data_IF_180712733735
#
_entry.id   IF_180712733735
#
_cell.length_a   1.000
_cell.length_b   1.000
_cell.length_c   1.000
_cell.angle_alpha   90.00
_cell.angle_beta   90.00
_cell.angle_gamma   90.00
#
_symmetry.space_group_name_H-M   'P 1'
#
loop_
_entity.id
_entity.type
_entity.pdbx_description
1 polymer ?
#
# COMPACT_ATOMS: atom_id res chain seq x y z
N UNK A 1 -13.70 8.28 8.69
CA UNK A 1 -14.11 8.16 7.31
C UNK A 1 -13.35 7.29 6.46
N UNK A 2 -13.84 6.36 5.63
CA UNK A 2 -13.57 5.61 5.12
C UNK A 2 -13.67 6.55 3.48
N UNK A 3 -12.77 6.32 2.68
CA UNK A 3 -12.63 6.63 1.56
C UNK A 3 -13.01 6.23 0.63
N UNK A 4 -13.66 6.02 -0.30
CA UNK A 4 -14.43 5.42 -1.30
C UNK A 4 -13.58 4.43 -1.80
N UNK A 5 -12.65 4.49 -1.95
CA UNK A 5 -10.99 3.97 -2.60
C UNK A 5 -11.07 2.82 -1.47
N UNK A 6 -11.12 2.40 -0.36
CA UNK A 6 -10.97 1.83 0.58
C UNK A 6 -11.81 0.90 0.68
N UNK A 7 -13.29 0.95 0.48
CA UNK A 7 -14.58 0.36 0.45
C UNK A 7 -14.14 -1.49 -0.54
N UNK A 8 -13.39 -0.36 -1.37
CA UNK A 8 -13.16 -1.39 -2.66
C UNK A 8 -12.44 -2.34 -2.79
N UNK A 9 -11.61 -1.95 -1.59
CA UNK A 9 -10.83 -3.36 -1.25
C UNK A 9 -11.33 -4.60 -0.37
N UNK A 10 -12.77 -4.19 -0.03
CA UNK A 10 -13.56 -5.57 0.52
C UNK A 10 -13.98 -6.43 -0.74
N UNK A 11 -13.99 -5.96 -1.73
CA UNK A 11 -14.62 -6.79 -2.72
C UNK A 11 -13.70 -7.88 -3.15
N UNK A 12 -12.42 -7.23 -2.37
CA UNK A 12 -11.35 -8.99 -2.60
C UNK A 12 -11.40 -9.61 -1.43
N UNK A 13 -12.04 -9.56 -0.95
CA UNK A 13 -12.40 -10.66 0.68
C UNK A 13 -11.56 -9.70 1.68
N UNK A 14 -11.16 -8.45 1.77
CA UNK A 14 -10.38 -7.89 3.17
C UNK A 14 -11.38 -7.53 3.86
N UNK A 15 -11.12 -7.31 5.44
CA UNK A 15 -11.95 -7.35 6.07
C UNK A 15 -11.31 -5.66 6.48
N UNK A 16 -12.27 -4.48 6.60
CA UNK A 16 -11.59 -2.99 6.86
C UNK A 16 -12.22 -3.20 8.22
N UNK A 17 -11.08 -3.07 8.94
CA UNK A 17 -11.66 -2.35 10.40
C UNK A 17 -11.57 -0.92 10.46
N UNK A 18 -12.66 -0.29 11.11
CA UNK A 18 -12.76 1.18 11.40
C UNK A 18 -11.92 1.65 13.10
N UNK A 19 -10.37 1.68 13.20
CA UNK A 19 -10.51 2.16 14.37
C UNK A 19 -11.02 3.20 15.25
N UNK A 20 -11.52 3.46 16.25
CA UNK A 20 -11.35 4.40 16.74
C UNK A 20 -10.70 5.80 16.85
N UNK A 21 -11.12 7.39 17.02
CA UNK A 21 -10.74 8.18 16.80
C UNK A 21 -9.82 8.16 18.13
N UNK A 22 -8.59 8.95 18.12
CA UNK A 22 -7.34 9.26 19.16
C UNK A 22 -7.11 7.80 19.90
N UNK A 23 -7.06 6.65 19.49
CA UNK A 23 -6.42 5.36 19.97
C UNK A 23 -5.31 4.92 19.01
N UNK A 24 -4.11 5.89 19.10
CA UNK A 24 -3.14 5.70 18.21
C UNK A 24 -2.20 4.36 19.16
N UNK A 25 -2.64 4.11 19.97
CA UNK A 25 -1.82 2.74 20.40
C UNK A 25 -2.67 1.31 19.34
N UNK A 26 -3.83 1.44 18.95
CA UNK A 26 -4.00 0.31 18.22
C UNK A 26 -3.19 0.16 17.11
N UNK A 27 -2.84 1.39 16.24
CA UNK A 27 -1.88 1.34 15.28
C UNK A 27 -0.01 1.00 15.31
N UNK A 28 0.16 0.95 16.73
CA UNK A 28 1.44 1.01 17.05
C UNK A 28 2.15 0.33 16.64
N UNK A 29 2.30 -0.86 16.03
CA UNK A 29 2.64 -1.63 15.11
C UNK A 29 3.40 -0.94 13.81
N UNK A 30 2.05 -0.74 12.84
CA UNK A 30 2.59 0.39 11.65
C UNK A 30 3.18 1.38 12.03
N UNK A 31 3.00 2.03 12.88
CA UNK A 31 3.64 3.32 12.95
C UNK A 31 5.66 3.08 13.36
N UNK A 32 5.65 1.99 14.40
CA UNK A 32 6.67 1.64 14.49
C UNK A 32 7.70 0.66 13.42
N UNK A 33 6.97 0.17 12.51
CA UNK A 33 7.16 -0.36 11.49
C UNK A 33 8.15 0.96 10.50
N UNK A 34 7.43 2.35 10.23
CA UNK A 34 7.66 3.39 9.75
C UNK A 34 8.78 4.14 10.28
N UNK A 35 8.96 4.36 11.63
CA UNK A 35 9.72 4.40 12.62
C UNK A 35 11.29 3.34 11.85
N UNK A 36 11.15 2.40 12.35
CA UNK A 36 12.13 1.77 12.07
C UNK A 36 12.51 1.82 10.36
N UNK A 37 11.69 1.70 9.39
CA UNK A 37 12.42 1.73 8.06
C UNK A 37 12.51 2.89 8.01
N UNK A 38 12.67 4.39 8.56
CA UNK A 38 12.88 6.12 8.48
C UNK A 38 14.31 6.18 9.24
N UNK A 39 14.80 5.04 10.28
CA UNK A 39 16.17 5.19 11.32
C UNK A 39 16.91 4.74 9.84
N UNK A 40 16.59 3.25 9.46
CA UNK A 40 17.71 2.48 8.31
C UNK A 40 18.17 3.68 7.16
N UNK A 41 16.70 4.03 6.55
CA UNK A 41 17.31 5.20 5.36
C UNK A 41 17.75 6.56 5.94
N UNK A 42 17.45 6.66 7.29
CA UNK A 42 18.12 8.40 6.78
C UNK A 42 20.29 7.53 7.59
N UNK A 43 20.20 6.84 8.43
CA UNK A 43 21.63 6.37 8.45
C UNK A 43 22.24 6.52 7.13
N UNK A 44 21.65 6.09 5.73
CA UNK A 44 22.32 5.81 4.71
C UNK A 44 21.89 7.46 3.51
N UNK A 45 21.36 8.40 4.12
CA UNK A 45 21.22 9.69 3.48
C UNK A 45 21.71 10.51 4.49
N UNK A 46 22.04 10.33 4.73
CA UNK A 46 22.94 11.69 5.92
C UNK A 46 23.49 12.46 5.19
N UNK A 47 23.34 13.88 5.57
CA UNK A 47 23.68 15.10 4.54
C UNK A 47 23.60 14.80 3.33
N UNK A 48 22.11 13.92 2.95
CA UNK A 48 21.64 14.55 1.37
C UNK A 48 20.35 14.16 1.47
N UNK A 49 19.87 15.62 2.00
CA UNK A 49 18.35 16.42 2.17
C UNK A 49 17.51 15.56 3.39
N UNK A 50 18.33 14.43 3.71
CA UNK A 50 17.45 13.91 5.34
C UNK A 50 17.09 15.01 6.34
N UNK A 51 16.01 15.14 6.68
CA UNK A 51 15.93 16.36 8.08
C UNK A 51 16.06 15.64 9.27
N UNK A 52 17.80 16.08 9.87
CA UNK A 52 17.91 16.00 10.84
C UNK A 52 16.59 15.97 12.33
N UNK A 53 16.78 14.91 13.07
CA UNK A 53 15.64 15.10 14.08
C UNK A 53 16.46 16.51 15.20
N UNK A 54 17.50 16.90 15.41
CA UNK A 54 17.86 18.03 16.18
C UNK A 54 17.03 18.84 15.92
N UNK A 55 16.39 19.99 16.84
CA UNK A 55 15.45 20.97 16.97
C UNK A 55 16.22 22.45 16.39
N UNK A 56 17.39 22.17 16.71
CA UNK A 56 18.17 23.72 16.77
C UNK A 56 19.03 23.55 15.33
N UNK A 57 19.33 22.62 14.66
CA UNK A 57 19.64 22.99 13.38
C UNK A 57 18.77 22.93 12.46
N UNK A 58 17.36 22.51 12.32
CA UNK A 58 16.39 22.49 11.99
C UNK A 58 15.77 24.26 10.97
N UNK A 59 15.92 24.66 11.63
CA UNK A 59 15.63 26.77 10.71
C UNK A 59 16.73 27.10 10.68
N UNK A 60 18.35 26.49 10.58
CA UNK A 60 19.07 27.05 10.34
C UNK A 60 19.69 26.53 8.89
N UNK A 61 19.12 25.31 8.71
CA UNK A 61 19.70 24.92 7.41
C UNK A 61 18.68 24.04 6.18
N UNK A 62 19.06 24.50 5.13
CA UNK A 62 18.11 24.30 3.85
C UNK A 62 18.26 23.21 3.24
N UNK A 63 17.70 21.66 3.94
CA UNK A 63 17.74 20.51 3.41
C UNK A 63 17.14 20.37 2.19
N UNK A 64 16.73 21.19 1.50
CA UNK A 64 16.15 21.30 -0.07
C UNK A 64 17.61 21.50 -1.02
N UNK A 65 18.22 21.59 -0.47
CA UNK A 65 19.84 22.22 -1.10
C UNK A 65 20.70 20.97 -1.19
N UNK A 66 20.48 20.21 -0.26
CA UNK A 66 21.47 18.70 -0.17
C UNK A 66 20.47 17.80 -1.06
N UNK A 67 19.18 17.66 -1.46
CA UNK A 67 18.57 16.79 -1.98
C UNK A 67 19.67 16.40 -3.17
N UNK A 68 20.07 15.51 -3.27
CA UNK A 68 20.49 14.48 -4.88
C UNK A 68 19.90 13.72 -5.53
N UNK A 69 19.06 12.66 -4.67
CA UNK A 69 18.53 11.73 -5.21
C UNK A 69 17.50 12.30 -5.96
N UNK A 70 17.08 11.51 -6.87
CA UNK A 70 16.22 11.05 -7.38
C UNK A 70 15.12 10.47 -7.10
N UNK A 71 13.48 10.61 -7.23
CA UNK A 71 12.55 9.09 -6.76
C UNK A 71 12.93 7.94 -6.83
N UNK A 72 13.33 7.89 -8.41
CA UNK A 72 13.46 6.06 -8.55
C UNK A 72 15.02 5.87 -7.90
N UNK A 73 15.83 6.89 -7.29
CA UNK A 73 17.10 6.20 -6.47
C UNK A 73 16.61 5.93 -5.44
N UNK A 74 15.81 7.25 -4.27
CA UNK A 74 15.20 7.28 -3.03
C UNK A 74 14.17 5.54 -3.01
N UNK A 75 13.49 5.47 -3.95
CA UNK A 75 12.49 4.32 -3.50
C UNK A 75 13.36 3.54 -4.22
N UNK A 76 14.54 2.53 -4.55
CA UNK A 76 15.76 1.65 -4.43
C UNK A 76 16.19 1.65 -3.14
N UNK A 77 16.54 2.59 -2.53
CA UNK A 77 16.92 3.11 -1.25
C UNK A 77 15.87 2.40 -0.45
N UNK A 78 14.56 2.73 -0.34
CA UNK A 78 13.34 2.06 0.61
C UNK A 78 13.37 0.78 0.48
N UNK A 79 13.36 0.26 -0.86
CA UNK A 79 12.77 -1.42 -0.98
C UNK A 79 14.09 -1.82 -0.49
N UNK A 80 15.48 -1.58 -0.64
CA UNK A 80 16.91 -2.09 0.43
C UNK A 80 16.16 -1.91 1.74
N UNK A 81 15.56 -1.13 2.51
CA UNK A 81 15.92 -1.12 3.92
C UNK A 81 14.52 -2.14 3.98
N UNK A 82 13.23 -2.27 3.38
CA UNK A 82 12.01 -3.05 3.45
C UNK A 82 13.18 -5.39 3.25
N UNK A 83 13.61 -5.07 2.13
CA UNK A 83 14.39 -5.94 1.84
C UNK A 83 14.67 -6.67 3.20
N UNK A 84 15.71 -5.64 3.68
CA UNK A 84 16.34 -6.18 5.15
C UNK A 84 15.27 -6.34 6.49
N UNK A 85 14.56 -5.05 6.56
CA UNK A 85 13.45 -5.71 7.63
C UNK A 85 12.95 -6.97 7.07
N UNK A 86 12.42 -7.42 6.59
CA UNK A 86 11.92 -8.59 6.38
C UNK A 86 12.88 -10.07 5.84
N UNK A 87 14.23 -9.63 5.76
CA UNK A 87 14.96 -10.94 5.51
C UNK A 87 15.80 -10.95 6.28
N UNK A 88 16.03 -10.11 6.95
CA UNK A 88 17.79 -10.00 8.03
C UNK A 88 17.32 -9.10 9.49
N UNK A 89 16.63 -8.56 9.52
CA UNK A 89 16.46 -8.46 10.77
C UNK A 89 15.90 -9.20 11.98
N UNK A 90 16.69 -9.40 13.16
CA UNK A 90 15.89 -10.55 14.11
C UNK A 90 14.63 -9.61 15.01
N UNK A 91 13.78 -10.82 15.00
CA UNK A 91 12.51 -10.38 15.32
C UNK A 91 12.44 -10.89 16.78
N UNK A 92 13.34 -9.92 17.62
CA UNK A 92 13.91 -10.15 19.46
C UNK A 92 12.43 -10.74 20.43
N UNK A 93 11.20 -9.75 20.13
CA UNK A 93 10.08 -9.85 20.85
C UNK A 93 9.07 -10.62 20.37
N UNK A 94 9.29 -11.33 19.49
CA UNK A 94 8.11 -12.22 18.59
C UNK A 94 8.06 -13.56 19.74
N UNK A 95 6.96 -14.06 19.78
CA UNK A 95 6.07 -15.14 20.57
C UNK A 95 6.63 -16.58 19.40
N UNK A 96 7.89 -16.77 19.84
CA UNK A 96 8.06 -18.20 18.99
C UNK A 96 7.30 -19.04 19.87
N UNK A 97 6.94 -19.78 18.54
CA UNK A 97 5.89 -21.41 19.53
C UNK A 97 7.04 -22.35 19.46
N UNK A 98 7.01 -23.52 20.34
CA UNK A 98 7.53 -24.52 20.49
C UNK A 98 7.50 -25.40 19.06
N UNK A 99 6.57 -25.51 18.51
CA UNK A 99 6.87 -26.08 17.13
C UNK A 99 7.93 -25.16 16.01
N UNK A 100 7.80 -23.55 16.34
CA UNK A 100 8.60 -22.90 15.57
C UNK A 100 10.29 -23.25 15.91
N UNK A 101 10.04 -23.35 17.27
CA UNK A 101 11.77 -23.88 17.19
C UNK A 101 12.05 -24.82 16.84
N UNK A 102 11.46 -26.17 17.22
CA UNK A 102 11.30 -27.62 16.87
C UNK A 102 11.73 -28.27 15.28
N UNK A 103 11.27 -26.76 14.46
CA UNK A 103 11.33 -26.63 13.11
C UNK A 103 12.50 -25.59 12.19
N UNK A 104 13.27 -25.30 13.39
CA UNK A 104 14.28 -24.67 13.12
C UNK A 104 14.12 -23.04 12.53
N UNK A 105 12.67 -22.34 12.77
CA UNK A 105 12.22 -21.26 12.16
C UNK A 105 12.91 -20.21 12.21
N UNK A 106 13.76 -19.77 11.39
CA UNK A 106 14.54 -18.08 11.72
C UNK A 106 13.81 -17.27 12.12
N UNK A 107 14.40 -15.84 12.90
CA UNK A 107 13.57 -14.96 13.65
C UNK A 107 13.66 -13.98 12.61
N UNK A 108 13.18 -13.99 11.62
CA UNK A 108 13.18 -12.86 10.50
C UNK A 108 11.51 -13.18 9.83
N UNK A 109 11.16 -11.89 9.64
CA UNK A 109 9.57 -11.31 9.28
C UNK A 109 9.27 -12.73 7.99
N UNK A 110 10.02 -13.04 7.05
CA UNK A 110 9.96 -13.80 5.76
C UNK A 110 9.73 -15.15 5.84
N UNK A 111 10.90 -15.78 6.97
CA UNK A 111 10.42 -16.84 7.57
C UNK A 111 9.81 -17.73 8.37
N UNK A 112 9.34 -16.82 9.05
CA UNK A 112 8.13 -17.12 10.04
C UNK A 112 6.93 -16.62 8.90
N UNK A 113 6.51 -15.69 8.23
CA UNK A 113 5.46 -15.56 7.20
C UNK A 113 5.33 -16.96 6.95
N UNK A 114 6.73 -17.42 6.10
CA UNK A 114 6.73 -18.59 4.86
C UNK A 114 5.83 -19.70 5.96
N UNK A 115 6.73 -20.05 7.31
CA UNK A 115 6.25 -21.31 8.06
C UNK A 115 4.60 -21.00 8.32
N UNK A 116 4.34 -20.21 9.05
CA UNK A 116 2.57 -19.50 8.76
C UNK A 116 1.52 -19.80 7.83
N UNK A 117 2.03 -19.37 6.48
CA UNK A 117 1.46 -19.57 5.75
C UNK A 117 1.21 -20.92 5.08
N UNK A 118 2.48 -22.08 5.65
CA UNK A 118 2.14 -23.66 5.02
C UNK A 118 1.33 -24.46 6.08
N UNK A 119 1.58 -23.61 7.06
CA UNK A 119 0.23 -24.36 8.09
C UNK A 119 -0.94 -23.84 7.82
N UNK A 120 -1.40 -22.76 7.89
CA UNK A 120 -2.78 -22.10 7.41
C UNK A 120 -2.78 -21.91 6.12
N UNK A 121 -2.84 -22.21 5.01
CA UNK A 121 -3.03 -21.85 3.45
C UNK A 121 -4.37 -21.76 3.32
N UNK A 122 -5.80 -21.86 3.91
CA UNK A 122 -7.15 -21.74 3.79
C UNK A 122 -7.14 -20.13 4.59
N UNK A 123 -5.87 -19.27 5.39
CA UNK A 123 -6.42 -17.93 5.77
C UNK A 123 -5.66 -17.21 4.65
N UNK A 124 -5.30 -17.48 3.45
CA UNK A 124 -5.49 -16.39 2.33
C UNK A 124 -6.44 -16.66 1.49
N UNK A 125 -6.08 -15.32 0.17
CA UNK A 125 -7.07 -15.60 -0.46
C UNK A 125 -6.36 -14.98 -1.49
N UNK A 126 -6.40 -16.13 -3.03
CA UNK A 126 -5.54 -15.49 -3.97
C UNK A 126 -6.56 -14.98 -4.92
N UNK A 127 -6.16 -13.84 -4.87
CA UNK A 127 -6.71 -12.91 -6.12
C UNK A 127 -5.92 -12.54 -7.51
N UNK A 128 -6.82 -12.52 -8.38
CA UNK A 128 -6.27 -11.97 -10.19
C UNK A 128 -5.33 -11.36 -9.83
N UNK A 129 -4.52 -10.67 -10.73
CA UNK A 129 -3.61 -9.65 -10.78
C UNK A 129 -4.56 -8.61 -11.61
N UNK A 130 -5.58 -9.36 -12.11
CA UNK A 130 -6.77 -8.30 -12.77
C UNK A 130 -7.59 -7.70 -11.96
N UNK A 131 -8.15 -8.45 -11.22
CA UNK A 131 -9.19 -8.20 -10.05
C UNK A 131 -8.42 -6.97 -8.97
N UNK A 132 -6.95 -7.48 -8.67
CA UNK A 132 -6.46 -6.26 -7.62
C UNK A 132 -6.43 -5.37 -8.34
N UNK A 133 -6.02 -5.46 -9.57
CA UNK A 133 -5.90 -3.57 -10.45
C UNK A 133 -6.96 -2.91 -10.53
N UNK A 134 -8.19 -4.20 -11.01
CA UNK A 134 -9.70 -3.14 -11.13
C UNK A 134 -10.22 -2.51 -9.73
N UNK A 135 -9.88 -2.98 -8.81
CA UNK A 135 -10.44 -2.58 -7.21
C UNK A 135 -9.09 -1.55 -6.65
N UNK A 136 -8.29 -1.52 -7.38
CA UNK A 136 -7.12 -0.30 -6.85
C UNK A 136 -7.21 0.39 -7.96
N UNK A 137 -7.69 0.77 -9.25
CA UNK A 137 -8.13 2.10 -9.90
C UNK A 137 -9.23 2.96 -9.49
N UNK A 138 -8.80 4.22 -9.38
CA UNK A 138 -10.01 5.27 -9.17
C UNK A 138 -10.62 4.85 -9.90
N UNK A 139 -12.08 5.44 -8.68
CA UNK A 139 -13.46 5.06 -9.78
C UNK A 139 -13.86 6.24 -9.41
N UNK A 140 -15.07 6.92 -10.72
CA UNK A 140 -15.72 7.97 -10.71
C UNK A 140 -17.52 7.60 -11.46
N UNK A 141 -18.35 8.48 -11.74
CA UNK A 141 -19.29 8.11 -12.34
C UNK A 141 -19.76 8.68 -13.75
N UNK A 142 -19.88 7.66 -14.94
CA UNK A 142 -19.63 8.01 -15.96
C UNK A 142 -21.31 8.28 -16.31
N UNK A 143 -21.63 9.24 -17.42
CA UNK A 143 -23.02 9.19 -18.16
C UNK A 143 -23.24 8.66 -19.43
N UNK A 144 -24.56 7.84 -19.90
CA UNK A 144 -24.32 7.74 -20.94
C UNK A 144 -25.20 8.92 -21.31
N UNK A 145 -24.82 9.00 -23.33
CA UNK A 145 -25.63 9.83 -23.88
C UNK A 145 -25.37 9.30 -25.13
N UNK A 146 -26.23 9.60 -26.20
CA UNK A 146 -26.41 8.96 -27.72
C UNK A 146 -25.46 9.28 -28.45
N UNK A 147 -24.13 9.78 -28.08
CA UNK A 147 -22.98 10.02 -28.89
C UNK A 147 -22.16 8.78 -28.26
N UNK A 148 -22.36 8.43 -26.58
CA UNK A 148 -21.20 7.22 -26.27
C UNK A 148 -21.45 8.09 -24.74
N UNK A 149 -20.56 7.25 -23.57
CA UNK A 149 -20.03 7.69 -22.26
C UNK A 149 -19.19 8.79 -22.39
N UNK A 150 -20.18 9.57 -20.92
CA UNK A 150 -19.13 10.80 -20.84
C UNK A 150 -18.57 10.93 -19.32
N UNK A 151 -17.24 10.88 -19.16
CA UNK A 151 -16.85 10.76 -18.29
C UNK A 151 -15.61 12.12 -17.70
N UNK A 152 -15.70 12.82 -16.82
CA UNK A 152 -14.97 14.20 -16.22
C UNK A 152 -14.93 14.64 -17.64
N UNK A 153 -15.07 15.35 -18.55
CA UNK A 153 -15.78 16.26 -19.78
C UNK A 153 -15.10 15.81 -20.61
N UNK A 154 -14.87 13.90 -20.77
CA UNK A 154 -14.41 13.43 -21.81
C UNK A 154 -15.55 12.51 -22.17
N UNK A 155 -15.49 12.05 -23.69
CA UNK A 155 -16.53 11.06 -24.48
C UNK A 155 -15.69 10.41 -24.64
N UNK A 156 -16.34 8.51 -24.59
CA UNK A 156 -15.74 7.68 -24.70
C UNK A 156 -16.90 7.01 -25.19
N UNK A 157 -16.11 5.99 -26.69
CA UNK A 157 -17.19 4.87 -27.41
C UNK A 157 -16.86 3.87 -27.28
N UNK A 158 -17.48 2.71 -26.92
CA UNK A 158 -17.15 1.59 -27.19
C UNK A 158 -17.05 1.04 -28.43
N UNK A 159 -16.14 0.01 -28.74
CA UNK A 159 -16.04 -0.40 -30.43
C UNK A 159 -16.93 -1.69 -30.21
N UNK A 160 -17.35 -2.25 -28.56
CA UNK A 160 -17.94 -3.16 -28.79
C UNK A 160 -19.55 -2.94 -28.90
N UNK A 161 -20.30 -3.24 -30.03
CA UNK A 161 -21.95 -2.81 -30.26
C UNK A 161 -22.54 -3.26 -29.15
N UNK A 162 -22.49 -4.29 -28.86
CA UNK A 162 -23.36 -5.10 -27.41
C UNK A 162 -23.25 -4.31 -26.33
N UNK A 163 -22.26 -3.10 -26.18
CA UNK A 163 -21.83 -2.64 -24.70
C UNK A 163 -23.25 -1.36 -25.09
N UNK A 164 -23.06 -0.48 -26.57
CA UNK A 164 -23.98 0.34 -26.82
C UNK A 164 -25.31 -0.10 -26.46
N UNK A 165 -25.78 -0.92 -26.71
CA UNK A 165 -27.30 -1.22 -26.82
C UNK A 165 -27.38 -1.88 -24.99
N UNK A 166 -26.52 -2.34 -24.38
CA UNK A 166 -27.09 -2.13 -22.73
C UNK A 166 -27.18 -1.05 -21.93
N UNK A 167 -26.86 0.37 -22.27
CA UNK A 167 -27.23 1.45 -21.86
C UNK A 167 -27.87 2.44 -22.34
N UNK A 168 -29.34 3.24 -22.12
CA UNK A 168 -29.62 3.97 -22.77
C UNK A 168 -28.93 5.65 -21.82
N UNK A 169 -29.59 6.00 -23.47
CA UNK A 169 -29.16 7.66 -22.86
C UNK A 169 -29.41 8.43 -21.69
N UNK A 170 -28.76 8.38 -20.52
CA UNK A 170 -29.02 8.97 -18.87
C UNK A 170 -28.95 7.94 -18.47
N UNK A 171 -27.84 6.78 -18.46
CA UNK A 171 -28.04 5.74 -17.78
C UNK A 171 -26.69 6.32 -16.80
N UNK A 172 -26.08 6.22 -15.47
CA UNK A 172 -25.17 6.42 -14.68
C UNK A 172 -24.25 4.87 -14.75
N UNK A 173 -23.05 4.85 -14.81
CA UNK A 173 -22.64 3.77 -14.40
C UNK A 173 -21.09 4.36 -13.46
N UNK A 174 -20.83 3.22 -13.09
CA UNK A 174 -19.18 3.25 -12.28
C UNK A 174 -17.84 3.34 -13.26
N UNK A 175 -17.11 4.11 -13.14
CA UNK A 175 -16.45 3.91 -14.15
C UNK A 175 -14.93 3.85 -13.66
N UNK A 176 -14.12 2.72 -13.55
CA UNK A 176 -12.51 2.99 -13.25
C UNK A 176 -11.75 3.12 -14.81
N UNK A 177 -10.60 4.44 -14.25
CA UNK A 177 -10.20 4.96 -15.25
C UNK A 177 -8.54 4.85 -14.65
N UNK A 178 -7.44 4.77 -15.52
CA UNK A 178 -5.95 4.72 -15.67
C UNK A 178 -5.44 6.02 -15.69
#
# INVERSE_FOLDING_TARGET
>A
YTSENFEQITELGVTLINLPPYRPELKGTVEKFFDIIQELYKMRLKGRGVIEPDFQERGAHDYRKDACLTIKEFEKVIIKCIIYYNSERILEKFPYTQDMINNNVDPFSNTIWNYEKKLHPNNLIDVSKKDLIMSLLPRTTGKFSRIGLCVNRMRYKSKDVNYTEKYLSGDTVTVSYN
#
